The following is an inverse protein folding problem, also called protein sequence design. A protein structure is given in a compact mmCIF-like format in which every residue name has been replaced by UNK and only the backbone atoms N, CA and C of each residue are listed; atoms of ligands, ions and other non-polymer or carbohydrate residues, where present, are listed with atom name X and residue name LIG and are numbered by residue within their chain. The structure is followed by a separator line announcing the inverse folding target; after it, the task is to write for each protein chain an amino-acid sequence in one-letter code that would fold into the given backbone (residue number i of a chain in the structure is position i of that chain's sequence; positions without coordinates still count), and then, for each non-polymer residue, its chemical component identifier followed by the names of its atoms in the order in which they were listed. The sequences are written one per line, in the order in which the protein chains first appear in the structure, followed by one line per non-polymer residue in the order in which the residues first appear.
data_IF_661688116527
#
_entry.id   IF_661688116527
#
_cell.length_a   1.000
_cell.length_b   1.000
_cell.length_c   1.000
_cell.angle_alpha   90.00
_cell.angle_beta   90.00
_cell.angle_gamma   90.00
#
_symmetry.space_group_name_H-M   'P 1'
#
loop_
_entity.id
_entity.type
_entity.pdbx_description
1 polymer ?
#
# COMPACT_ATOMS: atom_id res chain seq x y z
N UNK A 1 -6.01 -57.28 6.66
CA UNK A 1 -6.44 -55.89 7.53
C UNK A 1 -5.56 -55.09 7.54
N UNK A 2 -4.91 -55.32 8.17
CA UNK A 2 -3.62 -54.08 8.30
C UNK A 2 -3.14 -52.86 6.91
N UNK A 3 -3.66 -53.96 5.51
CA UNK A 3 -2.87 -52.97 4.22
C UNK A 3 -4.05 -52.13 3.90
N UNK A 4 -5.11 -51.79 4.26
CA UNK A 4 -5.90 -50.84 3.76
C UNK A 4 -5.58 -49.73 4.51
N UNK A 5 -5.07 -49.84 6.12
CA UNK A 5 -4.97 -48.51 6.51
C UNK A 5 -3.72 -47.34 6.13
N UNK A 6 -2.95 -48.83 5.62
CA UNK A 6 -1.77 -47.81 5.13
C UNK A 6 -1.99 -46.87 3.90
N UNK A 7 -3.11 -47.31 3.29
CA UNK A 7 -2.88 -47.26 1.65
C UNK A 7 -4.19 -45.51 1.88
N UNK A 8 -5.09 -45.42 3.07
CA UNK A 8 -5.68 -44.77 3.12
C UNK A 8 -5.19 -43.53 4.04
N UNK A 9 -4.22 -43.46 4.84
CA UNK A 9 -3.55 -42.60 5.21
C UNK A 9 -2.18 -41.84 3.79
N UNK A 10 -1.67 -43.03 3.38
CA UNK A 10 -0.67 -42.93 2.38
C UNK A 10 -1.68 -41.65 1.17
N UNK A 11 -2.98 -41.88 1.15
CA UNK A 11 -3.64 -41.26 -0.17
C UNK A 11 -4.24 -39.73 1.00
N UNK A 12 -4.53 -40.13 2.04
CA UNK A 12 -4.10 -38.77 2.81
C UNK A 12 -3.59 -37.88 2.96
N UNK A 13 -2.10 -38.13 3.34
CA UNK A 13 -0.58 -37.68 3.00
C UNK A 13 -0.73 -36.75 1.60
N UNK A 14 -0.88 -37.71 0.79
CA UNK A 14 -0.97 -37.26 -0.68
C UNK A 14 -1.67 -35.86 -1.20
N UNK A 15 -3.08 -36.38 -0.47
CA UNK A 15 -4.22 -35.31 -0.85
C UNK A 15 -4.33 -34.21 -0.31
N UNK A 16 -3.78 -33.99 0.92
CA UNK A 16 -2.91 -32.95 1.73
C UNK A 16 -1.47 -32.22 1.18
N UNK A 17 -0.71 -33.05 0.73
CA UNK A 17 0.38 -32.48 -0.25
C UNK A 17 -0.13 -31.61 -1.33
N UNK A 18 -0.90 -32.23 -2.43
CA UNK A 18 -1.72 -31.44 -3.60
C UNK A 18 -2.16 -29.98 -3.12
N UNK A 19 -2.74 -30.40 -1.77
CA UNK A 19 -3.67 -28.93 -0.99
C UNK A 19 -2.85 -28.15 -0.63
N UNK A 20 -1.65 -28.68 -0.03
CA UNK A 20 -0.50 -27.55 -0.04
C UNK A 20 0.28 -27.17 -1.00
N UNK A 21 0.61 -27.26 -2.12
CA UNK A 21 1.16 -26.94 -3.08
C UNK A 21 0.19 -26.17 -3.71
N UNK A 22 -1.15 -26.86 -3.81
CA UNK A 22 -2.00 -25.38 -4.82
C UNK A 22 -2.07 -24.40 -3.94
N UNK A 23 -1.85 -24.50 -2.21
CA UNK A 23 -2.01 -22.80 -1.35
C UNK A 23 -1.09 -22.45 -1.58
N UNK A 24 0.47 -23.04 -1.46
CA UNK A 24 1.51 -22.48 -1.91
C UNK A 24 1.77 -21.64 -3.07
N UNK A 25 1.64 -21.93 -4.47
CA UNK A 25 0.87 -21.78 -5.55
C UNK A 25 0.04 -20.58 -5.48
N UNK A 26 -1.01 -20.64 -5.21
CA UNK A 26 -2.01 -19.34 -4.74
C UNK A 26 -1.24 -18.45 -4.36
N UNK A 27 -0.27 -18.54 -3.29
CA UNK A 27 -0.02 -17.58 -2.34
C UNK A 27 1.08 -16.90 -2.96
N UNK A 28 1.92 -17.29 -3.88
CA UNK A 28 3.00 -16.84 -4.57
C UNK A 28 1.95 -15.90 -6.07
N UNK A 29 1.26 -16.83 -6.47
CA UNK A 29 0.81 -16.00 -7.43
C UNK A 29 -0.49 -14.56 -7.01
N UNK A 30 -0.23 -14.70 -5.78
CA UNK A 30 -1.33 -13.55 -5.07
C UNK A 30 0.03 -12.71 -4.80
N UNK A 31 0.94 -12.88 -4.21
CA UNK A 31 2.46 -11.79 -4.20
C UNK A 31 2.73 -11.53 -4.93
N UNK A 32 3.18 -12.63 -6.24
CA UNK A 32 3.89 -11.97 -7.76
C UNK A 32 2.57 -10.63 -8.46
N UNK A 33 1.44 -11.15 -8.31
CA UNK A 33 0.22 -10.02 -8.72
C UNK A 33 0.27 -8.82 -8.05
N UNK A 34 0.32 -9.15 -6.62
CA UNK A 34 0.11 -7.73 -5.62
C UNK A 34 1.34 -6.57 -5.57
N UNK A 35 2.98 -7.48 -5.82
CA UNK A 35 4.35 -6.65 -6.81
C UNK A 35 3.66 -6.39 -7.96
N UNK A 36 3.20 -6.63 -9.27
CA UNK A 36 3.11 -6.25 -10.34
C UNK A 36 1.85 -5.11 -10.54
N UNK A 37 0.97 -4.97 -9.56
CA UNK A 37 -0.09 -4.16 -9.47
C UNK A 37 0.74 -2.60 -8.26
N UNK A 38 1.64 -3.19 -7.55
CA UNK A 38 2.16 -2.29 -6.87
C UNK A 38 3.30 -1.11 -7.81
N UNK A 39 4.05 -2.08 -8.99
CA UNK A 39 5.45 -1.19 -9.85
C UNK A 39 4.57 -0.31 -10.82
N UNK A 40 3.11 -1.21 -11.58
CA UNK A 40 2.46 -0.84 -12.24
C UNK A 40 1.75 0.75 -12.27
N UNK A 41 1.56 0.89 -10.62
CA UNK A 41 0.80 1.64 -10.31
C UNK A 41 1.48 3.18 -9.54
N UNK A 42 3.18 2.60 -8.82
CA UNK A 42 3.78 3.80 -8.57
C UNK A 42 4.41 4.76 -9.74
N UNK A 43 4.61 3.72 -11.30
CA UNK A 43 5.36 4.11 -12.90
C UNK A 43 3.86 4.86 -13.24
N UNK A 44 2.71 4.63 -13.03
CA UNK A 44 1.75 5.31 -13.79
C UNK A 44 1.78 7.01 -12.58
N UNK A 45 2.02 6.80 -11.35
CA UNK A 45 1.88 8.25 -10.93
C UNK A 45 3.12 8.85 -11.12
N UNK A 46 4.40 8.39 -11.07
CA UNK A 46 5.40 9.04 -12.10
C UNK A 46 5.46 9.41 -12.95
N UNK A 47 4.49 8.69 -13.83
CA UNK A 47 4.44 9.56 -15.63
C UNK A 47 3.64 10.63 -15.21
N UNK A 48 2.68 10.89 -14.50
CA UNK A 48 1.28 12.18 -14.13
C UNK A 48 2.29 12.98 -13.84
N UNK A 49 3.11 12.66 -12.91
CA UNK A 49 4.13 13.91 -12.04
C UNK A 49 4.93 14.35 -13.46
N UNK A 50 5.75 13.49 -14.06
CA UNK A 50 6.14 13.96 -15.17
C UNK A 50 5.78 14.70 -16.16
N UNK A 51 4.25 14.59 -16.78
CA UNK A 51 3.60 15.03 -17.72
C UNK A 51 3.24 16.10 -17.20
N UNK A 52 2.90 16.53 -15.67
CA UNK A 52 2.71 17.75 -15.59
C UNK A 52 3.86 18.66 -15.13
N UNK A 53 4.58 17.99 -14.83
CA UNK A 53 6.35 18.95 -14.98
C UNK A 53 6.16 19.18 -16.57
N UNK A 54 6.01 18.36 -17.38
CA UNK A 54 6.18 19.12 -18.72
C UNK A 54 5.45 19.60 -19.56
N UNK A 55 4.53 19.50 -18.81
CA UNK A 55 3.54 20.50 -19.93
C UNK A 55 3.35 22.04 -18.87
N UNK A 56 4.29 22.57 -17.65
CA UNK A 56 4.36 23.15 -17.28
C UNK A 56 6.18 23.93 -17.73
N UNK A 57 6.75 23.19 -17.77
CA UNK A 57 8.22 23.83 -18.76
C UNK A 57 7.96 24.14 -20.25
N UNK A 58 6.84 23.18 -21.55
CA UNK A 58 6.54 24.06 -22.31
C UNK A 58 5.53 24.76 -22.65
N UNK A 59 4.51 25.12 -21.63
CA UNK A 59 3.92 26.51 -21.32
C UNK A 59 4.56 27.51 -20.67
N UNK A 60 5.68 27.32 -19.90
CA UNK A 60 6.56 28.44 -19.68
C UNK A 60 7.50 28.56 -20.85
N UNK A 61 8.05 27.75 -21.45
CA UNK A 61 8.55 27.87 -22.42
C UNK A 61 7.94 29.35 -23.70
N UNK A 62 7.00 28.26 -23.86
CA UNK A 62 5.76 29.13 -25.32
C UNK A 62 5.32 30.42 -24.80
N UNK A 63 5.30 30.79 -23.25
CA UNK A 63 5.17 32.02 -22.71
C UNK A 63 6.47 33.14 -23.21
N UNK A 64 7.89 32.45 -22.93
CA UNK A 64 8.91 33.55 -23.03
C UNK A 64 9.19 33.45 -24.47
N UNK A 65 9.35 32.92 -25.50
CA UNK A 65 8.82 33.16 -26.77
C UNK A 65 7.94 34.00 -27.15
N UNK A 66 6.60 34.30 -26.81
CA UNK A 66 5.55 34.91 -26.88
C UNK A 66 4.98 36.07 -26.26
N UNK A 67 5.83 36.85 -25.23
CA UNK A 67 5.21 37.03 -23.72
C UNK A 67 4.68 38.63 -24.32
N UNK A 68 4.28 39.03 -25.26
CA UNK A 68 3.67 40.41 -25.97
C UNK A 68 2.66 40.41 -26.21
N UNK A 69 2.37 38.97 -26.67
CA UNK A 69 0.70 38.88 -27.24
C UNK A 69 -0.08 38.02 -26.43
N UNK A 70 -0.32 37.49 -25.32
CA UNK A 70 -0.93 36.81 -24.68
C UNK A 70 -2.35 37.58 -23.95
N UNK A 71 -3.36 37.15 -24.23
CA UNK A 71 -4.37 37.48 -23.30
C UNK A 71 -4.56 36.33 -22.42
N UNK A 72 -5.45 36.65 -21.22
CA UNK A 72 -6.11 35.22 -20.51
C UNK A 72 -4.74 35.24 -19.89
N UNK A 73 -3.89 35.89 -19.33
CA UNK A 73 -2.43 35.22 -18.69
C UNK A 73 -2.99 34.15 -17.39
N UNK A 74 -3.92 34.42 -17.02
CA UNK A 74 -4.58 34.03 -15.70
C UNK A 74 -5.15 32.97 -15.78
N UNK A 75 -5.81 32.53 -16.77
CA UNK A 75 -6.09 31.10 -16.75
C UNK A 75 -4.72 29.92 -16.98
N UNK A 76 -3.38 30.56 -17.49
CA UNK A 76 -2.32 29.92 -17.75
C UNK A 76 -1.68 29.61 -16.42
N UNK A 77 -2.06 30.48 -15.25
CA UNK A 77 -1.36 30.54 -14.27
C UNK A 77 -2.10 29.58 -13.22
N UNK A 78 -3.75 29.74 -13.38
CA UNK A 78 -4.19 28.23 -13.16
C UNK A 78 -3.66 27.03 -13.07
N UNK A 79 -3.97 27.19 -14.42
CA UNK A 79 -3.35 25.28 -14.87
C UNK A 79 -2.42 25.25 -14.14
N UNK A 80 -1.24 26.20 -14.37
CA UNK A 80 -0.02 26.03 -13.40
C UNK A 80 -0.32 25.56 -12.50
N UNK A 81 -0.75 26.00 -11.64
CA UNK A 81 -1.35 25.86 -10.40
C UNK A 81 -1.84 24.32 -9.91
N UNK A 82 -2.92 23.94 -10.83
CA UNK A 82 -3.54 22.64 -10.69
C UNK A 82 -2.34 21.55 -10.79
N UNK A 83 -1.45 21.78 -12.06
CA UNK A 83 -0.56 21.12 -12.39
C UNK A 83 0.52 20.83 -11.25
N UNK A 84 0.72 22.13 -10.64
CA UNK A 84 1.88 21.83 -9.31
C UNK A 84 1.39 20.93 -8.41
N UNK A 85 0.21 20.97 -7.78
CA UNK A 85 -1.05 20.40 -6.95
C UNK A 85 -0.80 18.91 -7.47
N UNK A 86 -1.00 18.84 -8.63
CA UNK A 86 -1.08 17.43 -9.23
C UNK A 86 0.05 16.74 -8.80
N UNK A 87 0.98 17.37 -9.60
CA UNK A 87 2.92 16.94 -9.30
C UNK A 87 3.12 16.78 -7.86
N UNK A 88 2.99 17.40 -6.89
CA UNK A 88 2.82 17.30 -5.56
C UNK A 88 2.48 16.03 -4.83
N UNK A 89 0.94 16.05 -5.06
CA UNK A 89 0.37 15.21 -4.61
C UNK A 89 0.48 13.38 -5.31
N UNK A 90 1.17 13.28 -6.40
CA UNK A 90 1.71 12.18 -6.78
C UNK A 90 3.14 11.50 -6.86
N UNK A 91 3.59 12.59 -6.46
CA UNK A 91 4.74 12.35 -5.68
C UNK A 91 5.13 11.85 -4.09
N UNK A 92 4.36 12.96 -3.62
CA UNK A 92 3.69 12.27 -1.95
C UNK A 92 3.02 11.19 -2.06
N UNK A 93 1.66 10.57 -2.97
CA UNK A 93 1.40 9.52 -2.94
C UNK A 93 2.39 8.33 -3.07
N UNK A 94 3.55 8.65 -3.94
CA UNK A 94 4.04 7.60 -3.98
C UNK A 94 5.56 7.09 -3.17
N UNK A 95 5.48 8.28 -2.29
CA UNK A 95 6.81 8.41 -0.97
C UNK A 95 5.42 7.51 0.27
N UNK A 96 4.65 7.64 0.63
CA UNK A 96 3.77 7.89 1.46
C UNK A 96 2.93 6.05 1.34
N UNK A 97 3.02 5.52 -0.02
CA UNK A 97 2.92 4.07 -0.07
C UNK A 97 3.87 3.84 0.61
N UNK A 98 5.10 3.33 0.95
CA UNK A 98 6.00 2.70 1.72
C UNK A 98 5.43 2.55 2.69
N UNK A 99 4.69 3.81 3.81
CA UNK A 99 4.78 3.55 4.92
C UNK A 99 2.96 3.15 4.96
N UNK A 100 2.21 3.11 4.36
CA UNK A 100 0.90 2.31 4.23
C UNK A 100 1.70 0.87 4.16
N UNK A 101 1.92 0.24 3.35
CA UNK A 101 2.41 -1.30 3.11
C UNK A 101 2.95 -1.68 4.18
N UNK A 102 3.81 -0.73 5.18
CA UNK A 102 4.59 -1.03 6.07
C UNK A 102 3.27 -1.33 7.51
N UNK A 103 2.96 -0.64 7.96
CA UNK A 103 1.89 -0.89 8.90
C UNK A 103 1.19 -1.68 8.52
N UNK A 104 0.52 -1.77 7.56
CA UNK A 104 -0.29 -3.30 7.06
C UNK A 104 0.33 -4.50 6.78
N UNK A 105 1.91 -4.38 6.66
CA UNK A 105 2.36 -5.68 6.99
C UNK A 105 2.96 -5.94 8.27
N UNK A 106 3.08 -5.11 9.26
CA UNK A 106 3.45 -5.14 10.54
C UNK A 106 2.16 -5.29 11.31
N UNK A 107 0.66 -5.43 10.59
CA UNK A 107 -0.20 -5.60 11.63
C UNK A 107 -0.93 -7.16 10.82
N UNK A 108 -0.34 -7.36 9.62
CA UNK A 108 -0.45 -9.07 9.50
C UNK A 108 0.51 -9.50 10.57
N UNK A 109 1.68 -9.57 10.71
CA UNK A 109 2.42 -10.25 11.09
C UNK A 109 2.42 -10.05 12.87
N UNK A 110 2.29 -9.08 13.09
CA UNK A 110 1.60 -9.32 14.61
C UNK A 110 0.39 -9.66 14.46
N UNK A 111 -0.86 -9.84 13.91
CA UNK A 111 -1.77 -10.91 14.22
C UNK A 111 -1.28 -12.44 14.64
N UNK A 112 -0.49 -12.40 13.38
CA UNK A 112 -0.02 -14.24 13.83
C UNK A 112 0.48 -14.60 14.38
N UNK A 113 1.73 -13.44 14.97
CA UNK A 113 2.62 -13.37 16.07
C UNK A 113 1.67 -13.88 17.85
N UNK A 114 0.66 -12.77 17.69
CA UNK A 114 -0.30 -12.75 18.67
C UNK A 114 -1.21 -14.33 18.64
N UNK A 115 -1.65 -14.48 17.64
CA UNK A 115 -2.36 -16.40 17.76
C UNK A 115 -1.44 -17.07 18.08
N UNK A 116 -0.09 -17.47 17.74
CA UNK A 116 0.64 -18.44 18.16
C UNK A 116 1.03 -18.01 19.62
N UNK A 117 1.61 -16.66 19.85
CA UNK A 117 1.66 -16.53 21.61
C UNK A 117 0.26 -17.06 22.19
N UNK A 118 -0.96 -16.86 21.87
CA UNK A 118 -2.41 -17.11 22.86
C UNK A 118 -2.27 -18.85 22.57
N UNK A 119 -1.85 -19.41 21.68
CA UNK A 119 -1.89 -20.75 21.30
C UNK A 119 -0.93 -21.52 22.22
N UNK A 120 0.02 -21.37 22.80
CA UNK A 120 1.47 -21.42 23.31
C UNK A 120 0.56 -21.80 25.01
N UNK A 121 -0.05 -20.70 25.28
CA UNK A 121 -0.24 -20.46 26.55
C UNK A 121 -0.93 -21.80 27.09
N UNK A 122 -2.18 -22.49 26.81
CA UNK A 122 -2.69 -23.32 26.78
C UNK A 122 -1.91 -24.80 26.45
N UNK A 123 -1.30 -24.86 25.80
CA UNK A 123 0.23 -25.64 26.00
C UNK A 123 0.97 -25.74 26.75
N UNK A 124 1.46 -24.49 27.30
CA UNK A 124 2.35 -24.75 28.72
C UNK A 124 1.73 -25.01 29.78
N UNK A 125 0.13 -24.20 29.70
CA UNK A 125 -0.68 -24.85 31.24
C UNK A 125 -0.45 -26.30 31.03
N UNK A 126 -1.12 -27.40 30.65
CA UNK A 126 -1.12 -28.43 29.85
C UNK A 126 -0.02 -29.50 29.89
N UNK A 127 1.25 -28.96 30.43
CA UNK A 127 2.42 -29.47 30.92
C UNK A 127 3.07 -30.14 29.39
N UNK A 128 2.43 -30.09 28.44
CA UNK A 128 3.14 -31.13 27.68
C UNK A 128 4.60 -30.49 26.82
N UNK A 129 5.00 -29.40 27.65
CA UNK A 129 6.26 -28.98 27.27
C UNK A 129 7.82 -29.94 27.49
N UNK A 130 8.46 -30.80 26.47
CA UNK A 130 9.10 -31.07 26.84
C UNK A 130 10.63 -31.19 27.31
N UNK A 131 10.53 -29.55 27.54
CA UNK A 131 12.08 -29.21 28.00
C UNK A 131 11.64 -27.97 29.16
N UNK A 132 10.55 -28.02 29.96
CA UNK A 132 10.50 -27.16 31.42
C UNK A 132 11.05 -28.00 32.88
N UNK A 133 11.97 -27.17 33.53
CA UNK A 133 12.53 -28.74 34.07
C UNK A 133 11.62 -28.53 35.90
N UNK A 134 10.97 -27.30 35.58
CA UNK A 134 10.30 -27.51 36.68
C UNK A 134 9.29 -26.55 37.15
N UNK A 135 7.67 -26.84 38.02
CA UNK A 135 6.74 -25.98 37.93
C UNK A 135 6.95 -24.61 37.87
N UNK A 136 7.72 -23.91 38.57
CA UNK A 136 8.08 -22.33 38.71
C UNK A 136 8.66 -21.79 36.93
N UNK A 137 9.61 -21.99 36.60
CA UNK A 137 9.63 -22.23 34.85
C UNK A 137 8.77 -22.24 34.28
N UNK A 138 7.45 -23.10 34.41
CA UNK A 138 6.60 -23.23 33.57
C UNK A 138 5.69 -21.72 34.07
N UNK A 139 5.29 -21.07 35.12
CA UNK A 139 4.81 -20.31 35.54
C UNK A 139 5.26 -18.93 34.79
N UNK A 140 6.80 -18.84 35.32
CA UNK A 140 7.34 -17.74 35.06
C UNK A 140 7.16 -17.45 33.37
N UNK A 141 7.28 -18.60 32.41
CA UNK A 141 7.26 -18.75 30.64
C UNK A 141 5.69 -18.03 30.53
N UNK A 142 4.32 -18.71 31.22
CA UNK A 142 3.22 -18.19 31.12
C UNK A 142 2.98 -16.63 31.50
N UNK A 143 3.57 -16.46 32.72
CA UNK A 143 3.60 -14.84 32.65
C UNK A 143 4.44 -14.00 31.31
N UNK A 144 5.57 -14.42 30.81
CA UNK A 144 6.19 -13.58 29.97
C UNK A 144 5.27 -13.50 28.94
N UNK A 145 4.51 -14.98 28.26
CA UNK A 145 4.11 -14.82 27.67
C UNK A 145 2.67 -14.43 27.10
N UNK A 146 1.91 -14.09 28.79
CA UNK A 146 0.64 -13.30 28.85
C UNK A 146 1.07 -11.69 28.70
N UNK A 147 2.62 -11.08 29.28
CA UNK A 147 3.22 -10.13 29.00
C UNK A 147 3.11 -9.91 27.51
N UNK A 148 3.78 -10.95 26.85
CA UNK A 148 3.91 -10.37 25.23
C UNK A 148 2.49 -10.23 24.51
N UNK A 149 1.35 -11.09 24.82
CA UNK A 149 0.22 -10.91 24.02
C UNK A 149 -0.43 -9.64 24.49
N UNK A 150 -0.06 -9.06 25.58
CA UNK A 150 -0.62 -7.42 25.78
C UNK A 150 0.09 -6.83 24.84
N UNK A 151 1.76 -6.62 24.68
CA UNK A 151 2.24 -5.57 24.24
C UNK A 151 2.06 -5.91 22.88
N UNK A 152 1.24 -6.81 21.77
CA UNK A 152 0.88 -7.14 20.29
C UNK A 152 -0.32 -6.90 20.45
N UNK A 153 -1.30 -7.21 21.58
CA UNK A 153 -2.89 -6.50 20.95
C UNK A 153 -2.65 -4.97 21.06
N UNK A 154 -1.80 -4.08 21.94
CA UNK A 154 -1.62 -2.94 21.86
C UNK A 154 -0.59 -2.50 20.32
N UNK A 155 -0.06 -3.20 20.26
CA UNK A 155 0.78 -3.26 18.83
C UNK A 155 0.19 -3.25 17.58
N UNK A 156 -0.97 -4.31 17.81
CA UNK A 156 -1.85 -4.48 16.69
C UNK A 156 -3.04 -3.02 16.66
N UNK A 157 -3.09 -2.56 17.47
CA UNK A 157 -4.36 -1.57 17.88
C UNK A 157 -3.67 -0.38 17.03
N UNK A 158 -2.39 0.01 17.63
CA UNK A 158 -1.74 1.10 17.06
C UNK A 158 -1.23 0.55 15.62
N UNK A 159 -0.92 -0.72 15.03
CA UNK A 159 -0.69 -0.34 13.82
C UNK A 159 -1.98 -0.45 12.68
N UNK A 160 -3.12 -0.95 13.02
CA UNK A 160 -4.67 -0.64 12.32
C UNK A 160 -4.69 0.67 12.12
N UNK A 161 -4.68 1.60 13.28
CA UNK A 161 -4.73 2.80 13.49
C UNK A 161 -4.04 3.26 12.56
N UNK A 162 -2.64 3.11 12.54
CA UNK A 162 -2.26 3.65 11.52
C UNK A 162 -2.14 3.61 10.05
N UNK A 163 -2.25 2.27 10.12
CA UNK A 163 -2.39 1.45 8.60
C UNK A 163 -3.51 2.08 7.75
N UNK A 164 -5.11 2.10 8.70
CA UNK A 164 -6.02 3.37 8.29
C UNK A 164 -6.10 4.77 7.73
N UNK A 165 -4.71 5.44 8.69
CA UNK A 165 -4.92 6.88 8.43
C UNK A 165 -4.09 7.04 6.96
N UNK A 166 -2.88 6.10 7.46
CA UNK A 166 -2.36 5.86 5.92
C UNK A 166 -2.84 5.82 4.50
N UNK A 167 -4.17 4.92 4.43
CA UNK A 167 -4.61 4.42 3.98
C UNK A 167 -5.69 5.30 3.33
N UNK A 168 -6.07 6.25 3.89
CA UNK A 168 -7.13 7.33 3.68
C UNK A 168 -6.12 8.85 3.34
N UNK A 169 -5.02 8.76 3.93
CA UNK A 169 -3.89 9.40 2.80
C UNK A 169 -3.75 9.73 1.42
N UNK A 170 -3.33 8.08 1.43
CA UNK A 170 -2.64 7.69 0.01
C UNK A 170 -3.75 8.04 -0.74
N UNK A 171 -5.11 7.16 -0.35
CA UNK A 171 -6.38 6.98 -1.35
C UNK A 171 -7.08 8.62 -1.97
N UNK A 172 -7.05 9.68 -0.90
CA UNK A 172 -7.05 10.80 -0.99
C UNK A 172 -6.16 11.44 -1.76
N UNK A 173 -4.47 11.49 -2.17
CA UNK A 173 -3.70 12.00 -2.86
C UNK A 173 -3.82 11.60 -4.17
N UNK A 174 -4.26 10.46 -4.11
CA UNK A 174 -4.61 9.68 -5.64
C UNK A 174 -5.54 10.16 -6.09
N UNK A 175 -6.87 10.77 -5.72
CA UNK A 175 -8.09 10.89 -6.19
C UNK A 175 -7.43 12.15 -6.50
N UNK A 176 -7.10 13.19 -5.67
CA UNK A 176 -6.95 14.55 -5.72
C UNK A 176 -5.73 14.98 -6.53
N UNK A 177 -4.65 14.15 -7.20
CA UNK A 177 -4.15 14.18 -8.10
C UNK A 177 -4.30 14.31 -9.22
N UNK A 178 -5.16 12.95 -9.64
CA UNK A 178 -5.76 12.99 -10.86
C UNK A 178 -6.89 13.77 -11.15
N UNK A 179 -7.85 14.56 -10.40
CA UNK A 179 -8.63 15.16 -10.59
C UNK A 179 -8.15 16.91 -11.09
N UNK A 180 -7.14 17.35 -10.72
CA UNK A 180 -6.33 18.13 -10.35
C UNK A 180 -5.49 18.25 -11.65
N UNK A 181 -4.67 16.81 -11.58
CA UNK A 181 -4.20 17.09 -13.54
C UNK A 181 -5.31 17.39 -14.41
N UNK A 182 -6.42 16.66 -14.39
CA UNK A 182 -7.06 16.28 -15.72
C UNK A 182 -7.82 18.55 -15.75
N UNK A 183 -7.92 18.55 -14.13
CA UNK A 183 -8.39 20.22 -14.63
C UNK A 183 -7.20 20.90 -14.80
N UNK A 184 -6.30 20.66 -14.74
CA UNK A 184 -4.70 21.56 -15.42
C UNK A 184 -4.71 21.37 -16.71
N UNK A 185 -4.56 20.51 -17.39
CA UNK A 185 -4.49 20.16 -18.49
C UNK A 185 -6.00 20.84 -19.28
N UNK A 186 -7.34 20.97 -18.91
CA UNK A 186 -8.19 21.47 -19.88
C UNK A 186 -8.17 22.89 -19.39
N UNK A 187 -7.85 23.80 -18.35
CA UNK A 187 -7.30 24.52 -18.32
C UNK A 187 -6.62 25.54 -19.26
N UNK A 188 -5.31 24.85 -19.32
CA UNK A 188 -4.36 24.55 -20.39
C UNK A 188 -4.87 24.81 -22.02
N UNK A 189 -5.60 23.68 -22.36
CA UNK A 189 -6.49 23.59 -23.56
C UNK A 189 -7.09 25.03 -23.66
N UNK A 190 -8.36 25.00 -22.69
CA UNK A 190 -9.05 26.63 -22.31
C UNK A 190 -8.07 27.93 -22.86
N UNK A 191 -6.99 28.04 -22.18
CA UNK A 191 -6.25 29.06 -22.24
C UNK A 191 -5.82 29.19 -23.89
N UNK A 192 -5.29 27.73 -24.41
CA UNK A 192 -4.58 27.87 -25.81
C UNK A 192 -6.25 28.38 -26.69
N UNK A 193 -7.35 28.07 -26.89
CA UNK A 193 -7.88 28.18 -27.39
C UNK A 193 -8.66 29.53 -27.19
N UNK A 194 -8.66 30.63 -25.64
CA UNK A 194 -9.03 31.47 -25.91
C UNK A 194 -7.80 32.22 -26.58
N UNK A 195 -6.88 31.90 -26.49
CA UNK A 195 -5.96 32.63 -27.21
C UNK A 195 -5.53 33.18 -28.92
N UNK A 196 -6.32 31.60 -29.57
CA UNK A 196 -6.63 31.66 -30.79
C UNK A 196 -7.92 32.27 -31.06
N UNK A 197 -9.18 32.12 -30.57
CA UNK A 197 -10.24 32.48 -30.94
C UNK A 197 -10.19 34.23 -30.55
N UNK A 198 -10.08 34.81 -29.72
CA UNK A 198 -10.06 35.40 -28.78
C UNK A 198 -8.80 36.57 -28.57
N UNK A 199 -8.01 36.83 -29.68
CA UNK A 199 -6.68 37.42 -29.74
C UNK A 199 -6.68 38.76 -29.12
N UNK A 200 -5.30 39.45 -28.52
CA UNK A 200 -5.33 40.94 -27.88
C UNK A 200 -5.60 41.75 -29.64
N UNK A 201 -6.57 42.33 -29.24
CA UNK A 201 -6.23 43.53 -30.08
C UNK A 201 -5.45 44.53 -29.89
#
# INVERSE_FOLDING_TARGET
MFNDDYRKKAQEDYELKVASDRLDGASKARDDINQYVREHREKYFYNLAFLSAGAIALSVNYLTAKSEMLSWQWVLVVSWVLLLISLSLCLLRNYLYGSFLHYGMQSVWVKAKLEQERKLIPVLEDGKVMHAQTEEEIRDEIKIKNNNVKILEDGLGFNKGKEKKFAKIWTSFQLLGQVTFILGLTAMVVFGLLNILLPPK
#
